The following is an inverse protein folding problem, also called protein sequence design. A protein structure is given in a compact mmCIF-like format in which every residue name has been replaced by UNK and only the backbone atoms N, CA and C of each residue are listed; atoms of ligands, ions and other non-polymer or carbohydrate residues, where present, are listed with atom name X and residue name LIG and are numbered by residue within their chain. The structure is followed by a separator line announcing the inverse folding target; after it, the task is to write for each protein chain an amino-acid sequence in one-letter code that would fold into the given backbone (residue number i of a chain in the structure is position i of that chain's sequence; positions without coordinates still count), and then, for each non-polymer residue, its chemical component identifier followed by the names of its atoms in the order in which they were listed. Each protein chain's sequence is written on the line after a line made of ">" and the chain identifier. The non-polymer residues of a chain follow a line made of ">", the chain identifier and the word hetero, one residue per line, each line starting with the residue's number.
data_IF_613570689809
#
_entry.id   IF_613570689809
#
_cell.length_a   1.000
_cell.length_b   1.000
_cell.length_c   1.000
_cell.angle_alpha   90.00
_cell.angle_beta   90.00
_cell.angle_gamma   90.00
#
_symmetry.space_group_name_H-M   'P 1'
#
loop_
_entity.id
_entity.type
_entity.pdbx_description
1 polymer ?
#
# COMPACT_ATOMS: atom_id res chain seq x y z
N UNK A 1 58.28 63.74 -48.27
CA UNK A 1 57.34 63.07 -47.47
C UNK A 1 57.84 61.98 -47.25
N UNK A 2 58.25 61.71 -46.13
CA UNK A 2 58.93 60.18 -45.46
C UNK A 2 57.26 59.31 -44.91
N UNK A 3 57.62 58.00 -45.47
CA UNK A 3 56.74 57.02 -45.37
C UNK A 3 56.72 56.34 -43.80
N UNK A 4 55.59 56.59 -43.34
CA UNK A 4 55.58 56.13 -41.60
C UNK A 4 56.13 54.66 -41.91
N UNK A 5 57.35 54.35 -41.43
CA UNK A 5 57.56 52.97 -40.99
C UNK A 5 56.73 52.14 -40.22
N UNK A 6 56.34 51.18 -40.63
CA UNK A 6 55.35 50.14 -39.81
C UNK A 6 56.11 49.40 -38.49
N UNK A 7 55.08 49.45 -37.72
CA UNK A 7 55.30 49.06 -36.77
C UNK A 7 56.43 47.73 -36.06
N UNK A 8 56.52 47.05 -37.22
CA UNK A 8 56.98 46.01 -36.88
C UNK A 8 58.93 46.08 -37.27
N UNK A 9 59.64 46.90 -37.53
CA UNK A 9 61.00 47.08 -37.68
C UNK A 9 61.59 47.19 -36.52
N UNK A 10 61.14 47.40 -35.35
CA UNK A 10 61.98 47.05 -34.25
C UNK A 10 61.80 46.14 -33.33
N UNK A 11 63.10 45.31 -33.18
CA UNK A 11 62.42 44.42 -32.09
C UNK A 11 62.84 42.93 -32.78
N UNK A 12 64.41 42.91 -33.02
CA UNK A 12 65.04 41.45 -32.80
C UNK A 12 64.21 41.27 -31.28
N UNK A 13 63.14 40.55 -31.21
CA UNK A 13 62.31 39.89 -30.15
C UNK A 13 63.54 38.66 -29.95
N UNK A 14 64.12 38.53 -28.42
CA UNK A 14 65.18 38.09 -28.24
C UNK A 14 64.51 36.66 -27.68
N UNK A 15 64.89 35.52 -28.56
CA UNK A 15 64.97 34.26 -29.03
C UNK A 15 64.92 34.14 -27.36
N UNK A 16 65.47 33.96 -26.71
CA UNK A 16 65.56 33.71 -25.09
C UNK A 16 64.49 34.47 -24.45
N UNK A 17 63.47 35.46 -24.69
CA UNK A 17 62.33 35.59 -24.36
C UNK A 17 61.41 35.31 -24.80
N UNK A 18 61.61 34.89 -25.93
CA UNK A 18 60.11 33.75 -26.14
C UNK A 18 60.49 32.48 -25.99
N UNK A 19 61.57 31.90 -25.49
CA UNK A 19 61.67 30.29 -25.12
C UNK A 19 61.52 30.54 -23.63
N UNK A 20 62.05 31.70 -22.48
CA UNK A 20 61.72 32.04 -21.60
C UNK A 20 59.58 32.03 -21.44
N UNK A 21 59.17 32.58 -21.98
CA UNK A 21 58.06 32.91 -21.88
C UNK A 21 57.30 31.36 -22.12
N UNK A 22 57.77 30.54 -23.19
CA UNK A 22 57.05 29.13 -23.21
C UNK A 22 57.79 28.29 -22.06
N UNK A 23 58.73 28.30 -21.71
CA UNK A 23 58.88 27.71 -20.38
C UNK A 23 58.05 28.06 -19.25
N UNK A 24 57.34 29.47 -18.86
CA UNK A 24 56.85 29.65 -18.02
C UNK A 24 55.28 29.06 -18.25
N UNK A 25 54.91 29.02 -19.50
CA UNK A 25 54.02 28.22 -20.18
C UNK A 25 53.22 26.99 -19.96
N UNK A 26 55.05 26.29 -20.03
CA UNK A 26 54.79 24.62 -20.02
C UNK A 26 54.92 24.12 -18.73
N UNK A 27 55.42 24.80 -18.01
CA UNK A 27 55.64 24.69 -16.31
C UNK A 27 54.09 25.43 -15.69
N UNK A 28 53.30 25.78 -16.29
CA UNK A 28 51.98 26.23 -15.88
C UNK A 28 50.92 25.33 -16.08
N UNK A 29 51.34 24.66 -17.66
CA UNK A 29 50.26 23.58 -18.21
C UNK A 29 50.67 22.90 -16.95
N UNK A 30 51.74 22.30 -16.45
CA UNK A 30 51.80 20.90 -16.22
C UNK A 30 51.68 21.09 -15.12
N UNK A 31 51.81 22.17 -14.06
CA UNK A 31 50.60 22.34 -12.98
C UNK A 31 49.50 21.98 -13.12
N UNK A 32 48.67 22.47 -14.59
CA UNK A 32 47.24 22.41 -14.62
C UNK A 32 46.96 21.39 -14.94
N UNK A 33 47.63 20.42 -15.32
CA UNK A 33 47.54 18.89 -15.83
C UNK A 33 47.73 17.96 -14.50
N UNK A 34 48.54 18.32 -13.94
CA UNK A 34 48.60 17.18 -12.51
C UNK A 34 47.28 17.73 -11.08
N UNK A 35 46.56 18.83 -11.36
CA UNK A 35 45.50 19.33 -10.92
C UNK A 35 44.48 18.38 -11.56
N UNK A 36 44.18 18.73 -12.91
CA UNK A 36 43.27 17.92 -13.74
C UNK A 36 43.71 16.50 -13.33
N UNK A 37 44.59 15.95 -13.42
CA UNK A 37 44.95 14.59 -12.34
C UNK A 37 44.31 14.03 -11.37
N UNK A 38 44.65 14.72 -10.41
CA UNK A 38 44.24 14.38 -9.56
C UNK A 38 42.45 14.57 -9.13
N UNK A 39 42.15 16.13 -9.84
CA UNK A 39 40.72 15.96 -9.76
C UNK A 39 39.73 14.67 -10.74
N UNK A 40 40.86 14.25 -11.62
CA UNK A 40 39.78 13.17 -12.25
C UNK A 40 39.87 11.95 -11.65
N UNK A 41 40.69 11.70 -10.89
CA UNK A 41 41.00 10.41 -9.55
C UNK A 41 40.03 10.60 -8.92
N UNK A 42 39.71 11.97 -8.39
CA UNK A 42 38.64 12.27 -7.55
C UNK A 42 37.28 12.30 -7.51
N UNK A 43 37.41 12.07 -8.77
CA UNK A 43 35.87 11.53 -9.54
C UNK A 43 35.45 10.18 -9.35
N UNK A 44 36.84 10.11 -9.78
CA UNK A 44 36.48 7.99 -10.51
C UNK A 44 36.31 7.80 -8.88
N UNK A 45 37.10 7.68 -7.83
CA UNK A 45 36.51 7.27 -6.81
C UNK A 45 35.19 7.64 -6.26
N UNK A 46 34.85 9.00 -6.54
CA UNK A 46 33.25 9.16 -6.42
C UNK A 46 32.05 8.24 -7.10
N UNK A 47 32.20 8.30 -8.60
CA UNK A 47 31.96 7.36 -8.97
C UNK A 47 31.49 6.01 -8.77
N UNK A 48 32.90 5.68 -8.18
CA UNK A 48 32.73 4.14 -7.66
C UNK A 48 31.98 3.84 -6.34
N UNK A 49 31.90 5.05 -5.42
CA UNK A 49 31.50 4.78 -4.36
C UNK A 49 29.96 4.90 -4.41
N UNK A 50 29.83 5.98 -5.24
CA UNK A 50 28.00 5.82 -5.83
C UNK A 50 27.48 4.97 -6.48
N UNK A 51 28.22 3.80 -7.29
CA UNK A 51 27.93 2.74 -7.90
C UNK A 51 27.92 1.83 -6.95
N UNK A 52 28.83 1.52 -5.86
CA UNK A 52 28.67 0.37 -4.27
C UNK A 52 27.16 0.98 -3.96
N UNK A 53 27.17 2.12 -3.22
CA UNK A 53 25.74 2.63 -2.39
C UNK A 53 24.86 2.34 -3.37
N UNK A 54 24.59 3.02 -5.30
CA UNK A 54 23.53 2.53 -5.55
C UNK A 54 23.02 0.75 -5.63
N UNK A 55 23.84 -0.01 -6.11
CA UNK A 55 23.83 -1.27 -6.15
C UNK A 55 23.45 -1.69 -4.70
N UNK A 56 23.97 -1.39 -3.73
CA UNK A 56 23.52 -2.00 -2.18
C UNK A 56 22.15 -1.44 -1.83
N UNK A 57 21.80 -0.49 -2.73
CA UNK A 57 20.31 0.04 -2.30
C UNK A 57 19.42 -0.82 -3.03
N UNK A 58 19.69 -0.91 -4.14
CA UNK A 58 18.85 -1.60 -5.20
C UNK A 58 18.59 -3.21 -4.93
N UNK A 59 19.90 -3.75 -4.01
CA UNK A 59 19.41 -4.93 -3.69
C UNK A 59 18.57 -5.16 -2.37
N UNK A 60 18.82 -3.80 -1.28
CA UNK A 60 17.95 -3.83 -0.32
C UNK A 60 16.45 -3.84 -1.17
N UNK A 61 16.27 -3.01 -1.66
CA UNK A 61 14.88 -2.25 -2.06
C UNK A 61 14.40 -3.79 -2.67
N UNK A 62 15.26 -4.31 -3.93
CA UNK A 62 14.69 -5.68 -4.09
C UNK A 62 14.67 -7.16 -3.44
N UNK A 63 14.96 -6.73 -1.77
CA UNK A 63 14.90 -8.03 -1.37
C UNK A 63 13.68 -7.35 -0.36
N UNK A 64 13.17 -6.36 -0.36
CA UNK A 64 12.16 -5.32 0.05
C UNK A 64 11.08 -6.07 -0.55
N UNK A 65 10.97 -6.03 -1.73
CA UNK A 65 10.08 -6.19 -2.60
C UNK A 65 9.44 -7.39 -2.35
N UNK A 66 10.45 -8.34 -2.42
CA UNK A 66 9.97 -10.05 -2.68
C UNK A 66 9.48 -9.98 -1.29
N UNK A 67 9.99 -9.43 0.13
CA UNK A 67 9.14 -9.93 1.35
C UNK A 67 7.87 -8.92 1.48
N UNK A 68 7.62 -8.07 0.39
CA UNK A 68 6.02 -7.35 0.32
C UNK A 68 5.26 -8.50 -0.02
N UNK A 69 6.11 -9.10 -1.43
CA UNK A 69 5.58 -9.74 -2.19
C UNK A 69 4.75 -11.13 -1.56
N UNK A 70 5.36 -12.02 -0.41
CA UNK A 70 4.97 -12.92 0.18
C UNK A 70 4.15 -12.48 0.90
N UNK A 71 4.59 -11.14 1.58
CA UNK A 71 2.89 -11.05 2.35
C UNK A 71 1.92 -10.51 1.87
N UNK A 72 1.50 -10.34 0.89
CA UNK A 72 0.93 -10.00 -0.22
C UNK A 72 0.03 -11.45 -0.49
N UNK A 73 0.72 -12.43 -0.88
CA UNK A 73 0.10 -13.75 -1.00
C UNK A 73 0.13 -14.47 0.06
N UNK A 74 0.55 -14.38 1.55
CA UNK A 74 -0.08 -14.72 2.73
C UNK A 74 -1.38 -14.18 3.20
N UNK A 75 -1.51 -12.56 3.00
CA UNK A 75 -3.02 -12.01 3.49
C UNK A 75 -3.75 -12.38 2.36
N UNK A 76 -3.56 -13.15 0.87
CA UNK A 76 -4.89 -13.31 -0.46
C UNK A 76 -5.28 -14.91 0.57
N UNK A 77 -4.19 -15.77 0.72
CA UNK A 77 -4.55 -16.92 1.34
C UNK A 77 -5.20 -16.52 2.21
N UNK A 78 -5.32 -15.73 3.42
CA UNK A 78 -5.98 -15.58 4.96
C UNK A 78 -7.45 -15.44 4.63
N UNK A 79 -7.40 -14.19 3.20
CA UNK A 79 -8.88 -13.32 3.43
C UNK A 79 -9.71 -14.75 2.82
N UNK A 80 -8.85 -15.86 1.71
CA UNK A 80 -9.91 -16.99 0.89
C UNK A 80 -10.07 -17.50 2.45
N UNK A 81 -9.39 -18.02 3.21
CA UNK A 81 -9.80 -18.67 4.43
C UNK A 81 -10.80 -18.20 5.33
N UNK A 82 -10.93 -16.73 5.55
CA UNK A 82 -11.78 -15.63 6.09
C UNK A 82 -13.00 -16.15 5.29
N UNK A 83 -13.15 -16.31 4.02
CA UNK A 83 -13.78 -16.16 2.91
C UNK A 83 -14.65 -17.44 3.17
N UNK A 84 -14.50 -18.45 3.52
CA UNK A 84 -14.85 -19.97 3.37
C UNK A 84 -14.89 -19.75 5.06
N UNK A 85 -14.52 -19.78 5.81
CA UNK A 85 -15.00 -19.20 7.25
C UNK A 85 -16.80 -18.56 7.46
N UNK A 86 -16.74 -17.50 6.44
CA UNK A 86 -17.90 -16.68 6.72
C UNK A 86 -19.30 -17.96 5.81
N UNK A 87 -18.80 -18.47 4.45
CA UNK A 87 -20.00 -19.53 4.02
C UNK A 87 -20.15 -20.66 4.45
N UNK A 88 -19.37 -21.00 5.63
CA UNK A 88 -19.46 -22.03 6.49
C UNK A 88 -20.69 -21.69 7.98
N UNK A 89 -20.69 -20.01 8.23
CA UNK A 89 -20.63 -19.68 9.46
C UNK A 89 -22.54 -19.33 8.58
N UNK A 90 -22.48 -18.57 7.48
CA UNK A 90 -24.04 -18.58 6.76
C UNK A 90 -24.91 -19.87 6.72
N UNK A 91 -23.88 -20.42 6.28
CA UNK A 91 -24.38 -21.94 5.74
C UNK A 91 -25.12 -22.99 7.26
N UNK A 92 -24.29 -22.53 8.44
CA UNK A 92 -24.59 -23.03 9.73
C UNK A 92 -26.04 -22.34 10.34
N UNK A 93 -26.23 -20.96 10.17
CA UNK A 93 -26.83 -19.33 10.08
C UNK A 93 -28.53 -20.27 9.96
N UNK A 94 -28.97 -20.33 8.81
CA UNK A 94 -29.34 -21.16 7.81
C UNK A 94 -30.06 -22.10 8.66
N UNK A 95 -29.32 -23.22 9.07
CA UNK A 95 -30.04 -24.16 9.89
C UNK A 95 -30.44 -23.94 11.07
N UNK A 96 -29.94 -22.94 11.53
CA UNK A 96 -30.65 -22.45 13.07
C UNK A 96 -32.09 -21.92 12.88
N UNK A 97 -33.15 -22.45 13.69
CA UNK A 97 -34.35 -21.67 14.01
C UNK A 97 -34.33 -20.56 13.87
N UNK A 98 -35.00 -19.91 13.61
CA UNK A 98 -35.63 -17.97 13.65
C UNK A 98 -36.10 -18.06 14.59
N UNK A 99 -36.44 -16.40 15.09
CA UNK A 99 -36.88 -16.19 16.52
C UNK A 99 -38.02 -16.81 16.38
N UNK A 100 -38.54 -16.24 14.72
CA UNK A 100 -40.20 -16.85 14.78
C UNK A 100 -40.56 -18.02 15.13
N UNK A 101 -39.88 -18.94 14.34
CA UNK A 101 -39.82 -20.42 14.64
C UNK A 101 -40.42 -20.69 16.10
N UNK A 102 -39.29 -20.03 16.41
CA UNK A 102 -39.30 -20.71 18.03
C UNK A 102 -40.54 -20.36 18.61
N UNK A 103 -40.84 -19.02 18.52
CA UNK A 103 -41.94 -18.41 19.27
C UNK A 103 -43.65 -19.10 18.18
N UNK A 104 -43.38 -19.63 17.50
CA UNK A 104 -44.15 -20.50 16.85
C UNK A 104 -44.13 -22.08 17.74
N UNK A 105 -42.95 -22.67 18.12
CA UNK A 105 -42.64 -23.77 18.61
C UNK A 105 -43.16 -23.43 20.49
N UNK A 106 -42.96 -22.57 21.04
CA UNK A 106 -43.36 -21.68 22.28
C UNK A 106 -44.94 -21.55 22.32
N UNK A 107 -45.43 -20.89 21.05
CA UNK A 107 -46.80 -21.08 21.36
C UNK A 107 -47.61 -22.50 21.01
N UNK A 108 -47.48 -23.32 20.14
CA UNK A 108 -47.61 -24.22 20.45
C UNK A 108 -47.65 -25.65 21.37
N UNK A 109 -46.38 -25.34 22.48
CA UNK A 109 -46.17 -25.96 23.53
C UNK A 109 -47.07 -25.53 24.56
N UNK A 110 -47.62 -23.83 24.69
CA UNK A 110 -48.40 -23.45 25.42
C UNK A 110 -50.13 -24.14 25.28
N UNK A 111 -50.12 -24.79 23.89
CA UNK A 111 -51.67 -24.73 23.73
C UNK A 111 -51.53 -26.35 23.64
N UNK A 112 -50.56 -27.29 23.86
CA UNK A 112 -50.57 -28.67 24.27
C UNK A 112 -50.68 -29.18 25.66
N UNK A 113 -49.71 -27.92 26.21
CA UNK A 113 -49.52 -28.26 27.59
C UNK A 113 -50.53 -28.28 28.58
N UNK A 114 -51.01 -29.47 29.19
CA UNK A 114 -52.34 -29.27 29.61
C UNK A 114 -52.76 -29.13 30.96
N UNK A 115 -51.44 -28.39 31.63
CA UNK A 115 -52.01 -27.53 32.90
C UNK A 115 -51.85 -25.96 32.49
N UNK A 116 -51.37 -25.71 30.94
CA UNK A 116 -52.10 -23.89 30.71
C UNK A 116 -52.58 -23.93 29.87
N UNK A 117 -53.40 -24.83 29.07
CA UNK A 117 -54.34 -25.26 28.14
C UNK A 117 -55.94 -24.85 28.51
N UNK A 118 -56.31 -23.98 28.37
CA UNK A 118 -57.86 -24.13 28.88
C UNK A 118 -58.75 -24.72 27.87
N UNK A 119 -58.79 -26.06 28.52
CA UNK A 119 -59.79 -27.12 27.30
C UNK A 119 -61.20 -26.75 28.19
N UNK A 120 -61.94 -25.75 27.43
CA UNK A 120 -63.43 -25.75 27.48
C UNK A 120 -64.19 -26.62 26.72
N UNK A 121 -65.43 -27.17 27.63
CA UNK A 121 -65.90 -28.09 27.09
C UNK A 121 -66.97 -28.08 26.19
N UNK A 122 -67.62 -28.81 25.32
CA UNK A 122 -68.50 -28.38 24.36
C UNK A 122 -69.76 -27.57 24.74
N UNK A 123 -70.21 -27.94 25.64
CA UNK A 123 -71.98 -27.44 26.61
C UNK A 123 -70.84 -25.72 26.98
N UNK A 124 -69.72 -25.87 27.13
CA UNK A 124 -69.57 -24.41 28.02
C UNK A 124 -68.76 -23.20 26.66
N UNK A 125 -68.24 -24.03 25.70
CA UNK A 125 -68.32 -23.42 24.41
C UNK A 125 -69.72 -22.82 24.01
N UNK A 126 -70.93 -23.16 24.31
CA UNK A 126 -72.14 -23.46 23.27
C UNK A 126 -73.04 -22.07 23.79
N UNK A 127 -72.95 -22.45 25.63
CA UNK A 127 -73.14 -21.19 26.21
C UNK A 127 -72.13 -19.57 25.92
N UNK A 128 -70.77 -19.42 26.05
CA UNK A 128 -70.42 -18.35 25.27
C UNK A 128 -70.93 -17.97 24.33
N UNK A 129 -71.09 -18.57 23.25
CA UNK A 129 -71.48 -18.09 21.85
C UNK A 129 -72.66 -17.47 22.37
N UNK A 130 -73.76 -18.28 23.13
CA UNK A 130 -75.08 -17.56 23.10
C UNK A 130 -75.45 -16.72 23.77
N UNK A 131 -74.27 -16.43 25.27
CA UNK A 131 -74.47 -15.00 25.88
C UNK A 131 -73.88 -14.00 24.92
N UNK A 132 -72.77 -14.27 23.90
CA UNK A 132 -72.78 -13.35 23.25
C UNK A 132 -73.72 -12.72 22.29
N UNK A 133 -73.97 -13.76 21.31
CA UNK A 133 -74.85 -13.30 20.36
C UNK A 133 -76.42 -12.57 20.89
N UNK A 134 -76.37 -13.31 22.11
CA UNK A 134 -77.46 -11.97 23.28
C UNK A 134 -76.69 -10.79 23.55
N UNK A 135 -75.20 -10.77 23.80
CA UNK A 135 -75.04 -8.94 24.13
C UNK A 135 -75.08 -8.37 22.77
N UNK A 136 -75.03 -8.88 21.43
CA UNK A 136 -75.01 -8.11 20.26
C UNK A 136 -76.81 -7.82 19.69
N UNK A 137 -77.58 -8.42 20.00
CA UNK A 137 -78.80 -8.43 20.06
C UNK A 137 -79.54 -7.16 21.15
N UNK A 138 -78.73 -6.81 21.83
CA UNK A 138 -78.88 -5.70 22.62
C UNK A 138 -78.57 -4.48 22.37
N UNK A 139 -77.76 -4.30 21.46
CA UNK A 139 -77.23 -2.98 21.03
C UNK A 139 -77.98 -2.65 19.85
#
# INVERSE_FOLDING_TARGET
>A
MALPTLPFERHGGNVEELITELVKRLNENTRRIRIIEQRVDRVENSVDALEDNTLTQLNDLKLSLEKISDRIVSLSEKLVSIEGEILRLGKELSKTATKREFKEMETFIDLINPITAKFATKDEVEKMIEDKTAKIKRV
#
